data_IF_828827212963
#
_entry.id   IF_828827212963
#
_cell.length_a   1.000
_cell.length_b   1.000
_cell.length_c   1.000
_cell.angle_alpha   90.00
_cell.angle_beta   90.00
_cell.angle_gamma   90.00
#
_symmetry.space_group_name_H-M   'P 1'
#
loop_
_entity.id
_entity.type
_entity.pdbx_description
1 polymer ?
#
# COMPACT_ATOMS: atom_id res chain seq x y z
N UNK A 1 -17.48 -59.28 33.23
CA UNK A 1 -17.52 -60.31 31.98
C UNK A 1 -18.32 -59.69 30.63
N UNK A 2 -19.71 -59.47 31.15
CA UNK A 2 -20.30 -58.89 29.91
C UNK A 2 -19.45 -57.98 28.90
N UNK A 3 -18.59 -57.42 28.77
CA UNK A 3 -17.28 -56.59 28.03
C UNK A 3 -16.33 -57.46 26.81
N UNK A 4 -16.02 -58.89 27.81
CA UNK A 4 -15.51 -59.73 27.23
C UNK A 4 -16.56 -60.47 25.86
N UNK A 5 -17.23 -60.74 26.46
CA UNK A 5 -18.40 -61.70 25.40
C UNK A 5 -18.68 -60.88 24.48
N UNK A 6 -19.10 -59.40 24.48
CA UNK A 6 -19.49 -58.33 23.53
C UNK A 6 -17.83 -58.14 22.68
N UNK A 7 -17.00 -57.86 22.62
CA UNK A 7 -15.74 -57.75 21.86
C UNK A 7 -15.50 -59.35 21.46
N UNK A 8 -15.53 -60.58 21.97
CA UNK A 8 -15.63 -61.19 21.50
C UNK A 8 -16.50 -62.02 19.96
N UNK A 9 -17.69 -61.40 20.49
CA UNK A 9 -18.68 -61.25 19.34
C UNK A 9 -18.59 -60.47 17.75
N UNK A 10 -17.85 -59.01 18.52
CA UNK A 10 -17.76 -57.79 17.64
C UNK A 10 -16.69 -58.50 16.63
N UNK A 11 -15.40 -59.73 17.07
CA UNK A 11 -14.38 -59.66 16.08
C UNK A 11 -14.97 -60.82 15.28
N UNK A 12 -15.81 -61.72 15.97
CA UNK A 12 -16.52 -62.96 14.99
C UNK A 12 -17.32 -62.63 13.89
N UNK A 13 -18.33 -61.12 14.40
CA UNK A 13 -19.24 -60.84 13.15
C UNK A 13 -17.99 -60.11 12.58
N UNK A 14 -16.91 -59.30 12.47
CA UNK A 14 -15.78 -59.03 11.66
C UNK A 14 -15.89 -60.01 10.81
N UNK A 15 -15.20 -61.17 11.67
CA UNK A 15 -14.51 -62.56 10.24
C UNK A 15 -15.67 -63.11 9.68
N UNK A 16 -16.63 -63.46 10.16
CA UNK A 16 -17.85 -64.18 9.34
C UNK A 16 -18.80 -63.53 8.76
N UNK A 17 -19.29 -62.31 9.00
CA UNK A 17 -19.92 -61.37 8.37
C UNK A 17 -19.24 -60.12 6.91
N UNK A 18 -19.45 -60.12 5.79
CA UNK A 18 -18.82 -59.77 4.83
C UNK A 18 -19.25 -58.37 5.47
N UNK A 19 -20.55 -58.07 5.21
CA UNK A 19 -21.60 -57.17 4.99
C UNK A 19 -21.35 -55.88 6.26
N UNK A 20 -21.57 -56.64 7.08
CA UNK A 20 -20.93 -55.87 8.46
C UNK A 20 -19.40 -55.44 8.60
N UNK A 21 -18.52 -56.32 7.75
CA UNK A 21 -17.14 -55.88 7.69
C UNK A 21 -16.84 -54.41 6.68
N UNK A 22 -17.70 -54.89 5.55
CA UNK A 22 -17.27 -53.18 4.71
C UNK A 22 -18.19 -52.26 5.43
N UNK A 23 -19.48 -52.16 6.02
CA UNK A 23 -20.09 -51.38 7.14
C UNK A 23 -18.96 -50.47 8.15
N UNK A 24 -18.74 -51.32 8.61
CA UNK A 24 -17.41 -50.83 9.90
C UNK A 24 -16.40 -50.08 9.02
N UNK A 25 -15.74 -50.82 8.32
CA UNK A 25 -14.53 -49.86 7.47
C UNK A 25 -15.34 -48.43 6.70
N UNK A 26 -16.32 -49.17 5.82
CA UNK A 26 -17.01 -47.75 5.59
C UNK A 26 -17.00 -46.76 6.51
N UNK A 27 -17.65 -46.90 8.03
CA UNK A 27 -17.96 -45.96 9.24
C UNK A 27 -16.68 -45.26 9.64
N UNK A 28 -15.63 -46.35 9.67
CA UNK A 28 -14.24 -45.55 10.42
C UNK A 28 -13.11 -45.03 8.96
N UNK A 29 -13.56 -45.19 7.74
CA UNK A 29 -12.83 -44.45 6.96
C UNK A 29 -14.31 -42.60 6.55
N UNK A 30 -15.52 -42.93 7.27
CA UNK A 30 -15.95 -41.73 6.89
C UNK A 30 -15.58 -40.83 8.07
N UNK A 31 -15.53 -41.33 9.17
CA UNK A 31 -15.15 -40.40 10.87
C UNK A 31 -13.92 -40.16 10.54
N UNK A 32 -12.66 -40.70 9.80
CA UNK A 32 -11.45 -40.41 9.42
C UNK A 32 -11.86 -38.58 8.27
N UNK A 33 -12.45 -39.12 7.53
CA UNK A 33 -12.75 -38.30 6.17
C UNK A 33 -13.16 -36.97 7.08
N UNK A 34 -13.98 -36.66 7.91
CA UNK A 34 -15.00 -35.54 8.44
C UNK A 34 -13.90 -35.26 9.42
N UNK A 35 -13.07 -35.83 10.12
CA UNK A 35 -11.98 -35.27 10.97
C UNK A 35 -11.28 -34.69 10.03
N UNK A 36 -10.29 -34.95 9.06
CA UNK A 36 -9.86 -34.08 7.95
C UNK A 36 -10.23 -33.25 7.56
N UNK A 37 -11.13 -32.79 6.85
CA UNK A 37 -12.89 -32.00 6.60
C UNK A 37 -13.03 -30.98 7.72
N UNK A 38 -13.02 -31.20 8.78
CA UNK A 38 -12.98 -30.55 9.90
C UNK A 38 -11.34 -29.55 10.04
N UNK A 39 -10.77 -30.04 10.15
CA UNK A 39 -9.41 -29.87 10.11
C UNK A 39 -8.97 -28.69 8.83
N UNK A 40 -9.13 -28.95 7.84
CA UNK A 40 -9.23 -27.90 6.58
C UNK A 40 -10.38 -27.00 6.71
N UNK A 41 -11.97 -27.27 7.22
CA UNK A 41 -12.57 -26.03 7.63
C UNK A 41 -11.78 -24.69 8.59
N UNK A 42 -11.10 -25.58 9.45
CA UNK A 42 -10.73 -24.51 10.30
C UNK A 42 -9.31 -23.85 9.77
N UNK A 43 -9.09 -24.05 9.21
CA UNK A 43 -7.32 -23.55 8.28
C UNK A 43 -7.87 -22.81 7.87
N UNK A 44 -9.08 -22.70 6.17
CA UNK A 44 -9.72 -21.98 5.92
C UNK A 44 -10.25 -20.80 6.11
N UNK A 45 -10.70 -21.34 7.82
CA UNK A 45 -11.31 -19.99 8.39
C UNK A 45 -10.16 -19.04 9.05
N UNK A 46 -8.71 -19.61 9.25
CA UNK A 46 -7.39 -19.10 10.02
C UNK A 46 -7.18 -18.16 8.65
N UNK A 47 -6.98 -18.70 7.15
CA UNK A 47 -6.79 -17.82 6.03
C UNK A 47 -7.54 -16.83 6.01
N UNK A 48 -8.88 -17.30 5.77
CA UNK A 48 -9.99 -15.98 5.29
C UNK A 48 -9.99 -14.47 6.23
N UNK A 49 -9.43 -14.91 7.59
CA UNK A 49 -9.39 -13.84 8.66
C UNK A 49 -7.92 -13.54 8.25
N UNK A 50 -7.03 -13.84 7.97
CA UNK A 50 -5.70 -13.80 7.65
C UNK A 50 -5.71 -12.46 6.67
N UNK A 51 -6.54 -13.54 5.45
CA UNK A 51 -6.49 -12.61 4.26
C UNK A 51 -7.92 -11.03 4.48
N UNK A 52 -8.86 -11.13 5.20
CA UNK A 52 -9.46 -9.65 5.83
C UNK A 52 -8.56 -8.83 6.14
N UNK A 53 -7.63 -9.20 6.82
CA UNK A 53 -6.55 -8.49 8.10
C UNK A 53 -5.58 -7.63 6.58
N UNK A 54 -5.27 -8.69 5.83
CA UNK A 54 -4.06 -8.05 4.76
C UNK A 54 -5.08 -6.81 3.49
N UNK A 55 -6.08 -7.77 3.50
CA UNK A 55 -7.16 -6.34 2.85
C UNK A 55 -7.38 -5.06 3.33
N UNK A 56 -7.55 -4.94 5.09
CA UNK A 56 -7.70 -3.51 5.59
C UNK A 56 -6.16 -3.06 5.47
N UNK A 57 -4.72 -3.44 5.44
CA UNK A 57 -3.61 -3.19 5.39
C UNK A 57 -3.70 -2.26 3.68
N UNK A 58 -3.68 -3.04 2.84
CA UNK A 58 -3.95 -2.94 1.50
C UNK A 58 -4.90 -1.19 1.28
N UNK A 59 -5.93 -1.28 1.65
CA UNK A 59 -6.86 -0.53 1.96
C UNK A 59 -6.39 0.73 2.62
N UNK A 60 -5.77 0.79 3.88
CA UNK A 60 -4.83 2.10 4.53
C UNK A 60 -3.57 2.46 3.48
N UNK A 61 -2.92 1.49 2.91
CA UNK A 61 -2.03 1.64 2.02
C UNK A 61 -2.40 2.50 0.74
N UNK A 62 -3.48 2.22 0.44
CA UNK A 62 -4.21 3.01 -0.66
C UNK A 62 -4.69 4.29 -0.34
N UNK A 63 -5.13 4.39 0.83
CA UNK A 63 -5.95 5.81 0.86
C UNK A 63 -4.48 6.74 2.06
N UNK A 64 -3.15 6.47 2.21
CA UNK A 64 -1.74 6.97 2.71
C UNK A 64 -1.31 7.89 1.13
N UNK A 65 -1.43 6.53 0.04
CA UNK A 65 -0.87 7.09 -1.30
C UNK A 65 -1.42 7.87 -2.11
N UNK A 66 -3.35 7.92 -1.72
CA UNK A 66 -4.07 9.27 -2.13
C UNK A 66 -3.32 10.44 -1.83
N UNK A 67 -3.74 10.81 -0.30
CA UNK A 67 -2.65 11.57 0.78
C UNK A 67 -0.94 12.53 0.01
N UNK A 68 -0.52 11.42 -0.12
CA UNK A 68 1.19 11.61 -0.74
C UNK A 68 0.45 12.60 -2.20
N UNK A 69 -0.10 11.85 -3.00
CA UNK A 69 -0.49 12.68 -4.41
C UNK A 69 -0.85 13.50 -4.17
N UNK A 70 -1.71 14.25 -3.18
CA UNK A 70 -2.56 15.37 -2.80
C UNK A 70 -0.80 16.20 -2.69
N UNK A 71 -0.06 15.61 -1.79
CA UNK A 71 0.85 16.58 -1.23
C UNK A 71 1.80 16.69 -2.33
N UNK A 72 2.37 15.82 -3.27
CA UNK A 72 2.56 15.95 -4.07
C UNK A 72 2.76 17.09 -5.08
N UNK A 73 0.79 17.36 -5.08
CA UNK A 73 -0.37 18.50 -6.28
C UNK A 73 0.69 19.95 -5.93
N UNK A 74 0.52 19.76 -4.32
CA UNK A 74 0.60 21.45 -3.35
C UNK A 74 1.85 21.61 -3.80
N UNK A 75 3.09 21.04 -3.34
CA UNK A 75 4.29 21.24 -3.58
C UNK A 75 4.74 21.47 -5.26
N UNK A 76 4.05 20.89 -6.17
CA UNK A 76 4.33 21.15 -7.57
C UNK A 76 3.29 22.82 -8.08
N UNK A 77 2.80 23.06 -7.30
CA UNK A 77 1.86 24.36 -7.40
C UNK A 77 2.40 25.39 -6.58
N UNK A 78 2.92 25.27 -5.52
CA UNK A 78 3.99 25.91 -4.69
C UNK A 78 5.36 26.23 -5.82
N UNK A 79 5.95 25.52 -5.97
CA UNK A 79 7.22 25.22 -7.09
C UNK A 79 7.09 26.35 -7.79
N UNK A 80 5.89 26.16 -8.86
CA UNK A 80 5.21 27.06 -9.99
C UNK A 80 5.15 28.46 -9.45
N UNK A 81 4.58 28.83 -8.56
CA UNK A 81 4.46 30.27 -8.11
C UNK A 81 5.96 30.95 -7.74
N UNK A 82 7.11 30.28 -7.19
CA UNK A 82 8.24 30.63 -6.72
C UNK A 82 8.84 30.54 -7.97
N UNK A 83 8.69 29.67 -9.15
CA UNK A 83 8.83 30.03 -10.48
C UNK A 83 8.81 31.69 -11.14
N UNK A 84 7.56 31.95 -10.98
CA UNK A 84 6.82 33.08 -11.24
C UNK A 84 7.41 34.06 -10.64
N UNK A 85 7.66 34.15 -9.49
CA UNK A 85 8.17 35.35 -8.70
C UNK A 85 9.89 35.42 -8.89
N UNK A 86 10.42 34.28 -9.07
CA UNK A 86 12.08 34.12 -9.40
C UNK A 86 12.26 34.95 -10.70
N UNK A 87 11.44 34.81 -11.51
CA UNK A 87 11.19 34.81 -13.20
C UNK A 87 11.01 36.59 -13.13
N UNK A 88 9.61 37.61 -12.13
CA UNK A 88 9.42 38.68 -12.06
C UNK A 88 10.57 39.48 -11.13
N UNK A 89 11.30 38.62 -10.36
CA UNK A 89 12.44 39.36 -9.86
C UNK A 89 13.74 39.48 -10.64
N UNK A 90 13.79 38.59 -11.52
CA UNK A 90 14.61 38.64 -12.76
C UNK A 90 14.81 40.13 -13.88
N UNK A 91 13.39 40.10 -14.11
CA UNK A 91 12.35 41.15 -14.40
C UNK A 91 13.19 42.38 -14.33
N UNK A 92 12.70 42.97 -13.36
CA UNK A 92 12.74 43.69 -12.24
C UNK A 92 14.41 44.41 -11.95
N UNK A 93 15.22 43.33 -11.38
CA UNK A 93 16.52 43.28 -11.95
C UNK A 93 17.61 43.52 -13.12
N UNK A 94 16.42 43.11 -14.04
CA UNK A 94 17.11 43.75 -15.66
C UNK A 94 16.69 45.21 -15.99
N UNK A 95 15.62 45.76 -15.24
CA UNK A 95 15.00 47.21 -15.31
C UNK A 95 15.85 47.81 -14.70
N UNK A 96 16.21 47.16 -13.59
CA UNK A 96 17.52 48.60 -12.49
C UNK A 96 18.75 48.54 -13.20
N UNK A 97 19.17 47.27 -13.87
CA UNK A 97 20.26 47.88 -14.61
C UNK A 97 20.22 48.55 -15.40
N UNK A 98 18.96 49.01 -16.86
CA UNK A 98 18.87 49.46 -18.09
C UNK A 98 18.96 50.72 -16.78
N UNK A 99 18.49 50.96 -16.23
CA UNK A 99 18.29 52.66 -15.33
C UNK A 99 19.51 52.87 -14.54
N UNK A 100 20.67 52.21 -14.09
CA UNK A 100 21.37 52.40 -13.70
C UNK A 100 22.49 52.62 -15.19
N UNK A 101 22.60 52.26 -16.18
CA UNK A 101 23.13 52.26 -17.07
C UNK A 101 22.82 53.55 -17.66
N UNK A 102 21.51 53.84 -18.10
CA UNK A 102 20.96 55.65 -18.42
C UNK A 102 22.03 56.80 -17.39
N UNK A 103 21.90 56.62 -16.12
CA UNK A 103 22.44 57.45 -15.24
C UNK A 103 23.70 57.33 -15.16
N UNK A 104 24.58 56.30 -15.67
CA UNK A 104 25.96 56.38 -15.60
C UNK A 104 26.66 57.39 -17.15
N UNK A 105 25.12 57.25 -18.00
CA UNK A 105 25.62 57.88 -19.52
C UNK A 105 25.66 59.22 -19.21
N UNK A 106 24.50 59.65 -18.58
CA UNK A 106 23.98 61.30 -18.04
C UNK A 106 24.94 61.64 -17.10
N UNK A 107 25.92 61.02 -16.26
CA UNK A 107 27.07 61.81 -15.53
C UNK A 107 28.00 61.89 -16.36
N UNK A 108 28.46 60.89 -17.47
CA UNK A 108 29.32 61.29 -18.25
C UNK A 108 29.28 62.46 -19.06
N UNK A 109 27.91 62.58 -19.46
CA UNK A 109 28.31 63.72 -20.57
C UNK A 109 27.53 65.24 -19.61
N UNK A 110 27.51 64.75 -18.30
CA UNK A 110 27.38 66.32 -17.12
C UNK A 110 28.83 66.68 -17.14
N UNK A 111 29.78 65.97 -16.87
CA UNK A 111 31.24 65.43 -16.96
C UNK A 111 32.15 66.70 -17.97
N UNK A 112 31.28 65.79 -19.04
CA UNK A 112 31.92 66.59 -20.44
C UNK A 112 31.63 67.70 -20.52
N UNK A 113 30.48 68.39 -20.15
CA UNK A 113 29.81 69.75 -19.98
C UNK A 113 30.55 70.36 -19.13
N UNK A 114 30.87 70.20 -17.80
CA UNK A 114 31.96 70.91 -16.97
C UNK A 114 33.34 70.94 -17.20
N UNK A 115 33.63 70.03 -18.08
CA UNK A 115 35.00 70.31 -18.88
C UNK A 115 35.68 70.91 -19.62
N UNK A 116 34.40 71.62 -20.02
CA UNK A 116 34.14 72.48 -21.32
C UNK A 116 33.41 73.70 -20.72
N UNK A 117 33.29 74.14 -19.62
CA UNK A 117 33.00 75.67 -18.95
C UNK A 117 34.33 76.05 -17.97
N UNK A 118 35.54 74.79 -17.39
CA UNK A 118 36.89 75.56 -17.13
C UNK A 118 37.40 75.48 -18.44
#
# INVERSE_FOLDING_TARGET
>A
MMGASLKKRFLDLLEKDSEFRHTVIGYLGLSETLEKLNALAAEQSKIRKEMSKTWKEIKRLREEQVKIWEEIKQLREGQNKLWEEVRRLREEQARIWEEIKQLREEQVKIREEQAKIW
#
